data_IF_394556655628
#
_entry.id   IF_394556655628
#
_cell.length_a   1.000
_cell.length_b   1.000
_cell.length_c   1.000
_cell.angle_alpha   90.00
_cell.angle_beta   90.00
_cell.angle_gamma   90.00
#
_symmetry.space_group_name_H-M   'P 1'
#
loop_
_entity.id
_entity.type
_entity.pdbx_description
1 polymer ?
#
# COMPACT_ATOMS: atom_id res chain seq x y z
N UNK A 1 66.96 3.66 -0.14
CA UNK A 1 65.82 3.58 -0.84
C UNK A 1 65.11 2.42 -0.10
N UNK A 2 63.50 2.98 0.41
CA UNK A 2 62.44 2.33 1.38
C UNK A 2 61.21 2.77 0.88
N UNK A 3 60.82 2.60 -0.23
CA UNK A 3 59.32 2.88 -0.51
C UNK A 3 58.68 2.01 -0.21
N UNK A 4 57.38 2.70 0.47
CA UNK A 4 56.70 1.92 1.50
C UNK A 4 55.37 2.09 0.42
N UNK A 5 55.16 1.52 0.25
CA UNK A 5 53.17 0.94 -0.92
C UNK A 5 52.56 1.32 0.10
N UNK A 6 51.79 2.43 -0.31
CA UNK A 6 50.21 2.71 0.32
C UNK A 6 49.27 2.27 -0.21
N UNK A 7 48.91 1.09 0.19
CA UNK A 7 47.83 0.42 -0.25
C UNK A 7 46.38 1.14 0.41
N UNK A 8 45.70 1.76 -0.68
CA UNK A 8 44.40 2.70 -0.68
C UNK A 8 43.28 1.67 -0.79
N UNK A 9 42.69 1.18 0.20
CA UNK A 9 41.56 0.51 0.25
C UNK A 9 40.24 1.29 -0.45
N UNK A 10 39.80 1.29 -1.58
CA UNK A 10 38.55 1.70 -1.72
C UNK A 10 37.71 1.24 -1.41
N UNK A 11 36.81 1.42 0.20
CA UNK A 11 35.30 0.56 0.27
C UNK A 11 33.90 1.50 -0.68
N UNK A 12 34.13 0.74 -1.36
CA UNK A 12 32.50 1.20 -2.39
C UNK A 12 31.65 0.65 -1.69
N UNK A 13 30.96 1.58 -0.95
CA UNK A 13 29.64 1.29 0.05
C UNK A 13 28.43 1.12 -1.27
N UNK A 14 28.19 0.49 -1.79
CA UNK A 14 26.95 0.79 -2.66
C UNK A 14 25.60 0.58 -1.94
N UNK A 15 25.33 2.23 -1.88
CA UNK A 15 23.92 2.29 -1.44
C UNK A 15 22.79 2.10 -1.72
N UNK A 16 22.22 0.82 -1.17
CA UNK A 16 20.78 0.64 -1.99
C UNK A 16 19.73 1.58 -2.43
N UNK A 17 19.67 2.45 -3.56
CA UNK A 17 18.43 2.90 -3.75
C UNK A 17 17.38 2.04 -3.66
N UNK A 18 16.67 2.15 -2.46
CA UNK A 18 15.22 1.94 -2.02
C UNK A 18 14.34 2.62 -3.31
N UNK A 19 13.92 1.98 -4.53
CA UNK A 19 13.23 2.90 -4.80
C UNK A 19 11.60 3.09 -4.60
N UNK A 20 11.32 4.15 -3.77
CA UNK A 20 10.45 4.86 -3.36
C UNK A 20 9.24 4.76 -3.88
N UNK A 21 8.08 4.43 -3.91
CA UNK A 21 7.00 4.50 -4.70
C UNK A 21 6.82 6.11 -4.44
N UNK A 22 6.23 6.65 -5.99
CA UNK A 22 5.92 7.97 -6.08
C UNK A 22 4.50 8.77 -5.21
N UNK A 23 4.18 9.38 -4.53
CA UNK A 23 3.41 9.78 -3.65
C UNK A 23 2.09 9.82 -4.54
N UNK A 24 1.87 10.51 -5.53
CA UNK A 24 1.01 10.54 -6.56
C UNK A 24 0.50 8.77 -6.87
N UNK A 25 1.25 8.32 -6.54
CA UNK A 25 0.52 6.82 -6.87
C UNK A 25 -0.02 6.49 -5.99
N UNK A 26 -0.12 6.87 -4.38
CA UNK A 26 -0.96 6.79 -3.42
C UNK A 26 -2.71 7.36 -3.62
N UNK A 27 -3.76 6.69 -2.76
CA UNK A 27 -5.39 6.96 -2.53
C UNK A 27 -5.36 7.88 -1.18
N UNK A 28 -4.70 8.89 -1.18
CA UNK A 28 -4.65 10.16 -0.36
C UNK A 28 -5.79 11.28 -0.14
N UNK A 29 -6.41 11.00 1.22
CA UNK A 29 -6.93 12.23 1.64
C UNK A 29 -6.34 12.73 2.30
N UNK A 30 -5.80 14.40 2.18
CA UNK A 30 -5.51 15.18 2.66
C UNK A 30 -3.47 14.65 2.86
N UNK A 31 -3.57 13.83 2.33
CA UNK A 31 -1.77 13.17 2.63
C UNK A 31 -1.94 11.64 3.28
N UNK A 32 -3.36 11.43 4.26
CA UNK A 32 -3.90 10.39 4.86
C UNK A 32 -4.35 9.01 4.35
N UNK A 33 -3.22 7.78 4.55
CA UNK A 33 -3.95 6.36 3.53
C UNK A 33 -4.89 6.35 4.47
N UNK A 34 -6.13 5.63 3.17
CA UNK A 34 -7.30 4.49 3.55
C UNK A 34 -8.44 5.07 4.33
N UNK A 35 -8.05 6.83 3.90
CA UNK A 35 -9.25 7.66 4.57
C UNK A 35 -8.54 7.77 6.53
N UNK A 36 -8.07 7.46 6.88
CA UNK A 36 -7.44 7.33 8.48
C UNK A 36 -7.71 6.00 8.77
N UNK A 37 -8.56 4.94 8.13
CA UNK A 37 -8.98 3.50 8.37
C UNK A 37 -6.97 2.94 8.81
N UNK A 38 -7.09 1.99 9.81
CA UNK A 38 -6.08 1.16 10.13
C UNK A 38 -5.86 0.06 9.39
N UNK A 39 -4.55 -0.25 8.28
CA UNK A 39 -4.29 -0.61 7.43
C UNK A 39 -3.80 -2.33 8.48
N UNK A 40 -3.54 -2.43 9.42
CA UNK A 40 -3.17 -3.65 9.92
C UNK A 40 -4.41 -4.20 10.64
N UNK A 41 -5.68 -3.48 10.90
CA UNK A 41 -6.57 -4.11 11.39
C UNK A 41 -7.81 -5.12 10.23
N UNK A 42 -7.35 -4.77 9.41
CA UNK A 42 -8.29 -5.91 8.40
C UNK A 42 -7.47 -7.00 8.20
N UNK A 43 -6.11 -7.27 8.68
CA UNK A 43 -5.95 -8.42 8.77
C UNK A 43 -6.02 -9.27 9.74
N UNK A 44 -5.48 -8.43 11.43
CA UNK A 44 -5.93 -8.71 12.70
C UNK A 44 -7.51 -8.94 13.04
N UNK A 45 -8.26 -8.14 12.85
CA UNK A 45 -9.21 -7.95 13.02
C UNK A 45 -10.35 -8.74 12.07
N UNK A 46 -10.03 -8.72 10.86
CA UNK A 46 -10.61 -8.69 9.47
C UNK A 46 -11.91 -8.01 9.30
N UNK A 47 -11.58 -6.36 9.79
CA UNK A 47 -12.42 -5.72 9.89
C UNK A 47 -11.91 -3.83 9.54
N UNK A 48 -12.90 -3.24 8.87
CA UNK A 48 -12.02 -1.67 8.63
C UNK A 48 -12.21 -0.91 10.20
N UNK A 49 -11.11 -0.47 10.29
CA UNK A 49 -11.11 -0.03 11.77
C UNK A 49 -10.72 1.55 12.09
N UNK A 50 -11.36 2.75 11.99
CA UNK A 50 -11.12 3.96 12.39
C UNK A 50 -9.54 3.95 12.76
N UNK A 51 -8.59 4.53 12.14
CA UNK A 51 -7.43 4.87 13.43
C UNK A 51 -7.66 6.09 14.11
N UNK A 52 -6.35 6.09 15.08
CA UNK A 52 -6.11 7.47 15.80
C UNK A 52 -5.11 8.43 15.55
N UNK A 53 -5.24 9.45 15.20
CA UNK A 53 -4.39 11.04 14.60
C UNK A 53 -3.14 10.42 16.05
N UNK A 54 -3.59 10.48 17.31
CA UNK A 54 -2.39 9.68 18.33
C UNK A 54 -1.48 8.73 18.04
N UNK A 55 -2.02 7.95 17.18
CA UNK A 55 -1.47 6.84 16.77
C UNK A 55 -0.77 6.95 14.82
N UNK A 56 -0.04 8.02 14.74
CA UNK A 56 -0.32 8.22 13.35
C UNK A 56 1.61 7.83 13.24
N UNK A 57 1.83 7.33 11.83
CA UNK A 57 3.32 7.07 11.56
C UNK A 57 3.04 7.54 9.61
N UNK A 58 4.04 8.37 9.76
CA UNK A 58 4.08 8.79 8.10
C UNK A 58 5.54 8.15 7.98
N UNK A 59 5.51 7.07 6.50
CA UNK A 59 6.17 6.69 5.73
C UNK A 59 6.42 6.97 4.17
N UNK A 60 7.40 6.94 3.88
CA UNK A 60 7.36 7.63 2.35
C UNK A 60 6.54 8.88 1.79
N UNK A 61 6.15 9.70 3.16
CA UNK A 61 5.48 10.82 2.43
C UNK A 61 3.93 10.54 2.62
N UNK A 62 3.58 9.27 2.95
CA UNK A 62 2.43 8.87 3.81
C UNK A 62 1.84 8.54 4.95
N UNK A 63 0.91 8.99 5.33
CA UNK A 63 0.87 9.08 6.46
C UNK A 63 -0.70 7.87 6.72
N UNK A 64 -0.02 7.13 8.10
CA UNK A 64 -1.18 6.19 8.07
C UNK A 64 -1.48 6.52 9.88
N UNK A 65 -3.14 6.21 10.11
CA UNK A 65 -3.28 5.82 11.56
C UNK A 65 -3.92 4.35 12.22
N UNK A 66 -3.43 4.42 13.25
CA UNK A 66 -4.03 3.01 13.59
C UNK A 66 -4.71 3.04 15.06
N UNK A 67 -5.64 2.51 14.79
CA UNK A 67 -6.49 1.91 16.33
C UNK A 67 -5.61 1.52 17.91
N UNK A 68 -4.44 1.31 17.78
CA UNK A 68 -3.66 1.23 18.66
C UNK A 68 -1.39 1.34 18.35
N UNK A 69 -1.44 1.43 19.20
CA UNK A 69 0.15 1.66 19.58
C UNK A 69 0.92 -0.03 18.55
N UNK A 70 0.04 -0.92 19.11
CA UNK A 70 0.78 -2.15 18.89
C UNK A 70 0.23 -2.85 17.31
N UNK A 71 -0.60 -1.90 16.56
CA UNK A 71 -1.12 -1.94 15.59
C UNK A 71 0.00 -1.21 14.51
N UNK A 72 0.34 0.08 15.08
CA UNK A 72 1.32 0.70 14.72
C UNK A 72 2.66 -0.02 14.51
N UNK A 73 3.05 -0.35 15.43
CA UNK A 73 4.24 -0.92 15.40
C UNK A 73 4.23 -2.35 14.30
N UNK A 74 3.03 -3.18 14.80
CA UNK A 74 3.29 -4.53 13.59
C UNK A 74 3.42 -3.92 11.90
N UNK A 75 2.95 -2.64 11.64
CA UNK A 75 3.10 -1.63 10.62
C UNK A 75 4.87 -1.14 10.14
N UNK A 76 4.96 -0.57 11.26
CA UNK A 76 6.56 -0.19 10.92
C UNK A 76 7.23 -1.59 10.92
N UNK A 77 6.83 -2.67 11.57
CA UNK A 77 8.08 -3.69 11.05
C UNK A 77 8.29 -4.45 10.15
N UNK A 78 7.05 -4.67 9.11
CA UNK A 78 6.53 -4.91 7.96
C UNK A 78 5.53 -4.31 7.26
N UNK A 79 5.51 -3.02 6.61
CA UNK A 79 4.85 -2.12 6.02
C UNK A 79 4.02 -2.99 4.63
N UNK A 80 5.22 -3.38 4.21
CA UNK A 80 4.44 -3.88 2.23
C UNK A 80 3.21 -5.33 2.68
N UNK A 81 3.60 -5.82 4.06
CA UNK A 81 2.27 -6.85 4.18
C UNK A 81 1.05 -6.02 4.28
N UNK A 82 1.44 -4.70 5.14
CA UNK A 82 -0.33 -4.39 5.45
C UNK A 82 -0.86 -2.97 4.51
N UNK A 83 0.37 -2.50 4.11
CA UNK A 83 -0.32 -1.73 2.71
C UNK A 83 -1.40 -2.49 1.86
N UNK A 84 -1.98 -1.07 1.30
CA UNK A 84 -3.02 -2.04 0.50
C UNK A 84 -2.20 -1.80 -0.97
N UNK A 85 -2.91 -3.07 -2.15
CA UNK A 85 -2.38 -3.06 -3.35
C UNK A 85 -2.91 -1.76 -4.29
N UNK A 86 -2.11 -1.55 -5.29
CA UNK A 86 -2.59 -0.74 -5.80
C UNK A 86 -2.50 0.98 -5.16
N UNK A 87 -1.78 1.02 -4.58
CA UNK A 87 -1.95 2.18 -3.56
C UNK A 87 -3.05 2.87 -2.79
N UNK A 88 -3.94 1.90 -2.62
CA UNK A 88 -5.03 2.16 -1.77
C UNK A 88 -6.02 2.64 -3.24
N UNK A 89 -5.97 2.72 -4.25
CA UNK A 89 -7.19 2.43 -5.54
C UNK A 89 -7.87 1.55 -5.54
N UNK A 90 -9.18 1.45 -5.87
CA UNK A 90 -10.02 0.47 -6.55
C UNK A 90 -9.70 -0.48 -7.32
N UNK A 91 -9.51 -1.70 -6.60
CA UNK A 91 -8.99 -2.79 -7.01
C UNK A 91 -9.62 -3.49 -8.47
N UNK A 92 -10.83 -3.44 -8.20
CA UNK A 92 -12.01 -3.67 -9.75
C UNK A 92 -11.42 -2.30 -10.44
N UNK A 93 -11.41 -0.92 -10.59
CA UNK A 93 -11.13 -0.11 -11.67
C UNK A 93 -9.60 -0.38 -12.07
N UNK A 94 -8.88 -0.91 -10.76
CA UNK A 94 -7.68 -1.06 -11.65
C UNK A 94 -7.82 -2.06 -12.81
N UNK A 95 -7.91 -3.01 -12.33
CA UNK A 95 -8.53 -4.29 -13.45
C UNK A 95 -8.88 -4.21 -14.29
N UNK A 96 -10.17 -3.37 -14.28
CA UNK A 96 -11.21 -3.54 -15.33
C UNK A 96 -10.88 -2.56 -16.29
N UNK A 97 -10.27 -0.90 -16.08
CA UNK A 97 -9.85 0.01 -17.36
C UNK A 97 -8.73 0.21 -16.86
N UNK A 98 -8.10 -0.02 -15.61
CA UNK A 98 -6.52 0.39 -15.21
C UNK A 98 -6.98 2.03 -14.59
N UNK A 99 -8.14 2.78 -14.08
CA UNK A 99 -7.68 3.62 -13.63
C UNK A 99 -8.05 3.55 -12.22
N UNK A 100 -7.85 5.03 -11.52
CA UNK A 100 -7.44 5.42 -10.22
C UNK A 100 -9.02 5.93 -9.59
N UNK A 101 -9.85 4.89 -8.81
CA UNK A 101 -10.88 5.28 -8.35
C UNK A 101 -11.25 5.30 -7.26
N UNK A 102 -11.48 5.97 -6.51
CA UNK A 102 -11.82 6.01 -4.90
C UNK A 102 -12.67 5.09 -4.04
N UNK A 103 -12.17 4.56 -2.77
CA UNK A 103 -12.52 3.40 -2.58
C UNK A 103 -13.59 4.00 -1.06
N UNK A 104 -13.84 3.08 -0.74
CA UNK A 104 -14.68 3.06 0.44
C UNK A 104 -14.25 2.24 1.56
N UNK A 105 -13.38 2.31 2.48
CA UNK A 105 -12.19 1.54 3.66
C UNK A 105 -13.31 0.46 3.91
N UNK A 106 -14.66 0.20 3.85
CA UNK A 106 -14.86 -1.05 4.76
C UNK A 106 -15.53 -1.84 3.70
N UNK A 107 -15.25 -1.58 2.35
CA UNK A 107 -15.02 -2.67 1.63
C UNK A 107 -13.69 -3.27 0.98
N UNK A 108 -13.78 -4.23 1.65
CA UNK A 108 -11.88 -4.36 1.23
C UNK A 108 -12.38 -5.78 0.76
N UNK A 109 -11.38 -6.63 0.19
CA UNK A 109 -10.42 -8.15 0.75
C UNK A 109 -9.71 -8.45 1.08
N UNK A 110 -9.03 -9.85 1.57
CA UNK A 110 -8.07 -10.13 1.92
C UNK A 110 -7.93 -11.16 0.61
N UNK A 111 -6.82 -11.53 -0.19
CA UNK A 111 -6.38 -12.47 -1.02
C UNK A 111 -4.86 -12.31 -1.07
N UNK A 112 -4.19 -14.14 -1.07
CA UNK A 112 -3.05 -13.83 -0.63
C UNK A 112 -2.34 -13.48 0.17
N UNK A 113 -3.11 -12.99 1.62
CA UNK A 113 -1.89 -12.32 2.49
C UNK A 113 -1.98 -10.51 2.13
N UNK A 114 -2.84 -10.32 1.01
CA UNK A 114 -2.31 -8.65 0.56
C UNK A 114 -4.01 -7.62 0.63
N UNK A 115 -3.95 -6.82 1.12
CA UNK A 115 -4.85 -5.75 1.38
C UNK A 115 -6.24 -5.68 -0.13
N UNK A 116 -7.19 -5.40 -0.54
CA UNK A 116 -7.67 -4.96 -1.55
C UNK A 116 -8.76 -4.04 -1.39
N UNK A 117 -8.96 -2.88 -1.94
CA UNK A 117 -9.87 -2.06 -1.51
C UNK A 117 -10.83 -1.80 -2.84
N UNK A 118 -12.00 -1.72 -2.62
CA UNK A 118 -13.27 -1.60 -3.60
C UNK A 118 -14.06 -0.21 -3.50
N UNK A 119 -14.36 0.58 -4.48
CA UNK A 119 -15.24 1.42 -4.62
C UNK A 119 -16.62 1.01 -4.22
N UNK A 120 -17.41 1.76 -3.59
CA UNK A 120 -18.50 1.09 -2.82
C UNK A 120 -19.61 2.36 -2.44
N UNK A 121 -20.50 2.95 -3.12
CA UNK A 121 -21.64 3.46 -3.32
C UNK A 121 -23.26 3.02 -2.78
N UNK A 122 -23.82 4.06 -2.57
CA UNK A 122 -25.29 3.71 -2.06
C UNK A 122 -26.04 2.79 -3.48
N UNK A 123 -25.96 3.27 -5.02
CA UNK A 123 -25.96 2.12 -5.89
C UNK A 123 -25.03 1.31 -6.82
N UNK A 124 -23.85 1.50 -5.91
CA UNK A 124 -22.74 0.72 -6.95
C UNK A 124 -21.88 0.27 -5.95
N UNK A 125 -21.76 -0.86 -6.08
CA UNK A 125 -20.51 -1.85 -5.14
C UNK A 125 -19.49 -3.02 -6.24
N UNK A 126 -18.35 -2.81 -6.19
CA UNK A 126 -17.62 -2.94 -6.69
C UNK A 126 -17.13 -4.27 -6.74
N UNK A 127 -16.75 -5.03 -5.31
CA UNK A 127 -16.61 -6.39 -4.81
C UNK A 127 -17.24 -7.54 -4.82
N UNK A 128 -18.71 -7.59 -5.38
CA UNK A 128 -19.27 -8.74 -6.32
C UNK A 128 -19.05 -8.81 -7.78
N UNK A 129 -18.64 -7.70 -8.25
CA UNK A 129 -18.32 -7.55 -9.53
C UNK A 129 -16.75 -8.15 -9.81
N UNK A 130 -16.03 -7.52 -8.52
CA UNK A 130 -14.56 -8.39 -8.80
C UNK A 130 -14.64 -10.08 -8.22
N UNK A 131 -15.41 -10.39 -7.37
CA UNK A 131 -15.99 -11.95 -7.04
C UNK A 131 -15.88 -12.75 -7.99
N UNK A 132 -16.74 -12.26 -9.62
CA UNK A 132 -16.98 -12.88 -10.36
C UNK A 132 -15.57 -13.14 -11.26
N UNK A 133 -15.12 -11.99 -11.39
CA UNK A 133 -14.12 -12.26 -11.76
C UNK A 133 -12.52 -12.19 -11.55
N UNK A 134 -12.37 -12.63 -10.13
CA UNK A 134 -11.22 -12.37 -9.77
C UNK A 134 -9.81 -12.55 -10.74
N UNK A 135 -10.04 -13.63 -10.02
CA UNK A 135 -8.46 -13.93 -11.01
C UNK A 135 -8.34 -13.51 -12.12
N UNK A 136 -8.75 -12.99 -13.50
CA UNK A 136 -8.77 -12.27 -14.74
C UNK A 136 -8.44 -10.97 -14.32
N UNK A 137 -9.32 -9.83 -13.18
CA UNK A 137 -9.09 -8.99 -12.92
C UNK A 137 -7.53 -8.86 -12.16
N UNK A 138 -7.46 -9.49 -11.28
CA UNK A 138 -5.73 -9.61 -11.04
C UNK A 138 -4.57 -9.52 -11.36
N UNK A 139 -5.26 -9.89 -12.45
CA UNK A 139 -4.03 -10.14 -13.77
C UNK A 139 -3.44 -9.27 -14.72
N UNK A 140 -4.81 -8.31 -14.70
CA UNK A 140 -5.45 -7.14 -15.28
C UNK A 140 -4.96 -5.90 -14.62
N UNK A 141 -5.40 -6.17 -13.52
CA UNK A 141 -4.89 -5.27 -12.67
C UNK A 141 -3.65 -5.14 -11.81
N UNK A 142 -2.86 -6.28 -11.65
CA UNK A 142 -0.78 -6.46 -11.86
C UNK A 142 -0.59 -5.55 -13.07
N UNK A 143 -0.78 -5.97 -14.12
CA UNK A 143 -0.62 -5.29 -15.86
C UNK A 143 -0.68 -4.20 -15.36
N UNK A 144 -1.70 -3.58 -15.17
CA UNK A 144 -2.40 -2.10 -15.22
C UNK A 144 -1.46 -1.04 -14.43
N UNK A 145 -1.32 -1.81 -13.04
CA UNK A 145 -0.63 -0.95 -11.68
C UNK A 145 0.82 -0.53 -12.22
N UNK A 146 1.71 -1.92 -12.95
CA UNK A 146 2.99 -1.79 -13.33
C UNK A 146 3.14 -0.84 -14.60
N UNK A 147 2.17 -0.45 -15.25
CA UNK A 147 1.96 1.07 -16.31
C UNK A 147 2.13 2.15 -15.67
N UNK A 148 1.31 2.35 -14.68
CA UNK A 148 1.69 3.42 -13.56
C UNK A 148 2.52 4.01 -12.62
N UNK A 149 3.15 2.47 -12.26
CA UNK A 149 4.46 2.43 -11.39
C UNK A 149 5.62 1.88 -11.84
N UNK A 150 5.95 2.01 -13.06
CA UNK A 150 7.32 2.17 -13.64
C UNK A 150 8.56 1.22 -12.79
#
# INVERSE_FOLDING_TARGET
>A
MKSHAIIIVLMLTAGIVTAQTPRNLYNLDNGLAIQGYDPVAYFVKNQAVEGKKEFAHTQNGVTYYFASAANKELFIKNSQHYEPQYGGWCAYAMGATGEKVEINPETFKIVDGKLYLFYNSLFNNTLPKWNKEEAELKLKADKNWKKLNP
#
